data_IF_130797185677
#
_entry.id   IF_130797185677
#
_cell.length_a   1.000
_cell.length_b   1.000
_cell.length_c   1.000
_cell.angle_alpha   90.00
_cell.angle_beta   90.00
_cell.angle_gamma   90.00
#
_symmetry.space_group_name_H-M   'P 1'
#
loop_
_entity.id
_entity.type
_entity.pdbx_description
1 polymer ?
#
# COMPACT_ATOMS: atom_id res chain seq x y z
N UNK A 1 -9.09 18.36 16.37
CA UNK A 1 -9.19 17.10 16.78
C UNK A 1 -9.65 16.30 15.49
N UNK A 2 -8.86 16.00 14.17
CA UNK A 2 -8.53 15.57 12.96
C UNK A 2 -7.69 14.96 12.84
N UNK A 3 -7.07 13.96 13.36
CA UNK A 3 -5.88 13.16 12.97
C UNK A 3 -6.32 11.81 12.57
N UNK A 4 -6.92 11.45 11.94
CA UNK A 4 -7.38 10.39 11.67
C UNK A 4 -7.98 10.46 9.91
N UNK A 5 -7.99 9.06 9.30
CA UNK A 5 -8.14 9.06 7.95
C UNK A 5 -6.75 8.91 7.48
N UNK A 6 -7.18 8.82 6.04
CA UNK A 6 -5.45 8.20 5.00
C UNK A 6 -5.08 9.67 4.37
N UNK A 7 -3.68 9.37 5.08
CA UNK A 7 -2.68 10.80 4.37
C UNK A 7 -1.99 10.36 3.55
N UNK A 8 -1.46 11.26 2.71
CA UNK A 8 -1.82 12.59 2.38
C UNK A 8 -3.96 12.49 1.65
N UNK A 9 -4.15 12.74 2.33
CA UNK A 9 -6.14 12.85 2.16
C UNK A 9 -6.42 13.08 0.35
N UNK A 10 -7.06 12.35 0.20
CA UNK A 10 -7.67 12.53 -1.81
C UNK A 10 -8.30 13.44 -1.84
N UNK A 11 -8.57 13.97 -3.34
CA UNK A 11 -10.00 14.84 -3.67
C UNK A 11 -11.04 14.28 -2.91
N UNK A 12 -11.52 12.79 -2.95
CA UNK A 12 -12.57 12.63 -2.14
C UNK A 12 -12.94 12.96 -0.39
N UNK A 13 -11.60 12.45 0.04
CA UNK A 13 -11.66 12.45 1.43
C UNK A 13 -11.45 13.98 1.88
N UNK A 14 -10.85 14.70 1.04
CA UNK A 14 -10.98 16.22 1.21
C UNK A 14 -12.34 16.88 1.28
N UNK A 15 -13.26 16.35 -0.08
CA UNK A 15 -14.76 16.79 0.11
C UNK A 15 -15.33 16.63 1.43
N UNK A 16 -15.32 15.66 1.99
CA UNK A 16 -16.06 14.91 2.77
C UNK A 16 -15.31 15.18 3.80
N UNK A 17 -13.89 15.73 4.12
CA UNK A 17 -13.20 17.08 5.78
C UNK A 17 -14.33 17.92 5.37
N UNK A 18 -14.45 18.89 4.53
CA UNK A 18 -14.89 20.13 4.38
C UNK A 18 -16.66 20.10 4.35
N UNK A 19 -16.56 18.85 4.07
CA UNK A 19 -18.38 18.77 4.25
C UNK A 19 -18.62 19.04 6.12
N UNK A 20 -17.92 17.77 6.51
CA UNK A 20 -17.93 17.89 8.41
C UNK A 20 -17.33 18.52 9.12
N UNK A 21 -16.70 19.81 8.38
CA UNK A 21 -16.24 20.69 9.13
C UNK A 21 -17.39 21.92 9.16
N UNK A 22 -17.92 22.41 7.96
CA UNK A 22 -19.04 22.67 8.16
C UNK A 22 -20.67 22.45 8.28
N UNK A 23 -20.08 21.56 9.41
CA UNK A 23 -21.35 20.67 10.00
C UNK A 23 -22.52 20.56 9.17
N UNK A 24 -22.67 20.33 7.66
CA UNK A 24 -22.77 19.52 6.22
C UNK A 24 -23.37 18.40 6.34
N UNK A 25 -24.52 17.92 6.25
CA UNK A 25 -24.64 16.66 5.38
C UNK A 25 -25.01 16.69 4.06
N UNK A 26 -24.01 15.78 3.04
CA UNK A 26 -24.15 15.91 2.03
C UNK A 26 -25.11 15.02 1.57
N UNK A 27 -26.50 15.77 1.22
CA UNK A 27 -27.59 14.90 1.02
C UNK A 27 -27.86 14.30 -0.59
N UNK A 28 -26.23 14.12 -0.82
CA UNK A 28 -26.33 13.69 -2.87
C UNK A 28 -26.05 12.20 -2.18
N UNK A 29 -27.59 11.63 -3.75
CA UNK A 29 -27.50 9.91 -3.19
C UNK A 29 -26.29 9.08 -3.09
N UNK A 30 -26.31 7.88 -1.97
CA UNK A 30 -25.19 7.09 -1.62
C UNK A 30 -24.23 6.70 -2.55
N UNK A 31 -24.75 6.66 -3.94
CA UNK A 31 -24.17 5.81 -5.10
C UNK A 31 -23.60 7.12 -6.15
N UNK A 32 -23.32 8.07 -6.12
CA UNK A 32 -22.83 9.09 -7.12
C UNK A 32 -21.92 9.71 -6.12
N UNK A 33 -21.03 9.84 -7.51
CA UNK A 33 -19.86 10.50 -6.82
C UNK A 33 -19.79 11.59 -7.65
N UNK A 34 -20.35 13.21 -7.34
CA UNK A 34 -20.39 14.07 -7.89
C UNK A 34 -19.13 14.75 -8.45
N UNK A 35 -17.79 14.81 -7.99
CA UNK A 35 -16.81 14.97 -8.21
C UNK A 35 -15.79 14.23 -9.31
N UNK A 36 -16.40 13.12 -9.67
CA UNK A 36 -16.22 12.00 -10.52
C UNK A 36 -14.38 11.87 -10.30
N UNK A 37 -14.10 11.81 -8.54
CA UNK A 37 -12.63 11.88 -8.33
C UNK A 37 -12.86 10.54 -7.45
N UNK A 38 -13.44 9.62 -7.28
CA UNK A 38 -13.22 8.37 -6.39
C UNK A 38 -12.29 7.39 -6.89
N UNK A 39 -11.43 7.34 -8.11
CA UNK A 39 -10.22 6.82 -8.26
C UNK A 39 -8.77 8.12 -8.46
N UNK A 40 -9.21 8.96 -7.80
CA UNK A 40 -8.29 10.42 -7.85
C UNK A 40 -6.89 10.27 -7.07
N UNK A 41 -6.34 10.23 -6.83
CA UNK A 41 -5.36 9.96 -6.43
C UNK A 41 -5.08 11.79 -5.72
N UNK A 42 -4.20 11.83 -4.61
CA UNK A 42 -3.13 13.44 -4.92
C UNK A 42 -2.54 13.28 -5.45
N UNK A 43 -2.76 14.74 -6.69
CA UNK A 43 -1.40 14.84 -7.28
C UNK A 43 -0.12 14.71 -6.80
N UNK A 44 0.81 14.30 -7.14
CA UNK A 44 1.93 14.46 -6.77
C UNK A 44 3.22 13.48 -7.71
N UNK A 45 4.41 13.53 -7.61
CA UNK A 45 5.07 12.45 -8.05
C UNK A 45 5.11 11.20 -6.94
N UNK A 46 4.45 9.96 -7.73
CA UNK A 46 4.80 8.42 -7.06
C UNK A 46 6.71 8.40 -6.91
N UNK A 47 6.92 8.03 -5.80
CA UNK A 47 8.03 7.31 -6.12
C UNK A 47 8.35 6.30 -7.02
N UNK A 48 9.24 6.36 -7.60
CA UNK A 48 9.77 5.50 -8.75
C UNK A 48 9.93 3.87 -8.04
N UNK A 49 8.51 2.91 -9.01
CA UNK A 49 8.96 1.55 -8.13
C UNK A 49 10.29 0.89 -8.02
N UNK A 50 10.52 0.29 -6.80
CA UNK A 50 11.84 -0.34 -6.78
C UNK A 50 11.71 -1.65 -8.19
N UNK A 51 12.67 -1.51 -8.91
CA UNK A 51 13.18 -2.74 -10.02
C UNK A 51 12.77 -3.98 -9.47
N UNK A 52 12.46 -4.66 -10.56
CA UNK A 52 11.57 -5.91 -10.32
C UNK A 52 11.52 -6.76 -11.60
N UNK A 53 12.55 -7.68 -11.69
CA UNK A 53 13.70 -7.89 -12.97
C UNK A 53 12.76 -9.07 -13.49
N UNK A 54 11.98 -10.05 -12.84
CA UNK A 54 11.11 -11.00 -13.00
C UNK A 54 9.79 -11.34 -13.31
N UNK A 55 9.31 -9.67 -12.79
CA UNK A 55 7.59 -9.06 -12.71
C UNK A 55 6.87 -9.89 -11.72
N UNK A 56 7.45 -10.01 -10.49
CA UNK A 56 6.72 -11.33 -9.64
C UNK A 56 6.19 -10.23 -8.55
N UNK A 57 6.56 -9.06 -8.61
CA UNK A 57 5.61 -8.42 -7.11
C UNK A 57 6.73 -8.44 -6.30
N UNK A 58 8.02 -8.69 -6.14
CA UNK A 58 9.35 -8.60 -5.09
C UNK A 58 10.28 -7.68 -5.42
N UNK A 59 10.53 -6.71 -4.88
CA UNK A 59 12.09 -6.28 -5.42
C UNK A 59 13.56 -7.06 -5.66
N UNK A 60 14.60 -6.58 -6.50
CA UNK A 60 14.82 -7.55 -6.71
C UNK A 60 16.50 -7.04 -5.35
N UNK A 61 16.66 -6.20 -5.46
CA UNK A 61 17.19 -5.60 -3.89
C UNK A 61 16.74 -6.35 -2.57
N UNK A 62 15.57 -6.70 -2.39
CA UNK A 62 14.95 -7.24 -1.32
C UNK A 62 14.70 -8.63 -1.72
N UNK A 63 14.70 -9.73 -2.60
CA UNK A 63 15.13 -10.95 -3.01
C UNK A 63 16.62 -10.86 -2.72
N UNK A 64 17.42 -10.50 -2.71
CA UNK A 64 19.18 -11.09 -3.01
C UNK A 64 19.28 -10.37 -1.43
N UNK A 65 18.71 -9.63 -0.71
CA UNK A 65 18.99 -9.92 0.85
C UNK A 65 18.24 -10.84 1.36
N UNK A 66 17.16 -11.65 0.69
CA UNK A 66 16.49 -12.80 1.35
C UNK A 66 17.21 -14.17 0.50
N UNK A 67 18.36 -14.21 -0.06
CA UNK A 67 18.84 -15.43 -0.93
C UNK A 67 17.80 -15.90 -1.74
N UNK A 68 17.05 -14.93 -2.56
CA UNK A 68 16.18 -15.25 -3.39
C UNK A 68 16.94 -14.98 -4.65
N UNK A 69 16.35 -15.11 -5.97
CA UNK A 69 16.92 -14.96 -7.71
C UNK A 69 15.95 -14.04 -8.09
N UNK A 70 16.28 -13.20 -8.17
CA UNK A 70 15.63 -11.78 -8.91
C UNK A 70 15.50 -11.97 -10.30
N UNK A 71 15.58 -13.74 -10.88
CA UNK A 71 15.47 -13.60 -12.32
C UNK A 71 14.13 -14.48 -12.39
N UNK A 72 13.90 -14.97 -11.37
CA UNK A 72 12.77 -16.19 -10.96
C UNK A 72 11.89 -15.85 -10.05
N UNK A 73 10.76 -16.22 -10.45
CA UNK A 73 9.01 -15.75 -10.35
C UNK A 73 8.95 -16.47 -9.09
N UNK A 74 9.28 -16.54 -8.00
CA UNK A 74 9.56 -17.46 -6.79
C UNK A 74 8.03 -16.86 -5.98
N UNK A 75 7.81 -15.52 -5.68
CA UNK A 75 6.84 -15.04 -4.55
C UNK A 75 5.64 -16.07 -4.66
N UNK A 76 5.19 -17.53 -4.97
CA UNK A 76 5.01 -18.19 -4.66
C UNK A 76 5.56 -19.24 -3.34
N UNK A 77 6.58 -18.97 -3.55
CA UNK A 77 7.69 -20.57 -2.97
C UNK A 77 7.59 -19.77 -1.31
N UNK A 78 7.51 -21.08 -0.49
CA UNK A 78 7.42 -21.05 1.24
C UNK A 78 8.52 -20.78 1.48
N UNK A 79 9.37 -20.58 0.93
CA UNK A 79 10.87 -21.10 1.47
C UNK A 79 11.39 -20.05 2.86
N UNK A 80 10.50 -18.49 2.90
CA UNK A 80 11.17 -17.52 3.90
C UNK A 80 10.26 -17.31 4.89
N UNK A 81 9.05 -18.24 5.14
CA UNK A 81 7.85 -18.08 5.60
C UNK A 81 8.70 -19.04 7.49
N UNK A 82 9.22 -20.08 7.38
CA UNK A 82 9.90 -19.99 8.87
C UNK A 82 11.21 -19.42 9.03
N UNK A 83 12.37 -18.97 8.30
CA UNK A 83 13.27 -17.94 8.87
C UNK A 83 13.01 -16.45 9.25
N UNK A 84 11.55 -16.22 8.11
CA UNK A 84 11.50 -14.51 8.77
C UNK A 84 10.26 -14.59 9.68
N UNK A 85 8.93 -15.81 9.33
CA UNK A 85 8.30 -15.20 10.45
C UNK A 85 8.07 -16.13 11.38
N UNK A 86 9.00 -17.31 11.73
CA UNK A 86 8.67 -18.48 12.59
C UNK A 86 7.76 -19.43 12.52
N UNK A 87 6.49 -19.00 11.64
CA UNK A 87 5.47 -20.20 11.38
C UNK A 87 5.63 -20.03 9.51
N UNK A 88 4.87 -21.64 9.21
CA UNK A 88 4.89 -21.96 7.82
C UNK A 88 3.86 -21.79 7.38
N UNK A 89 3.52 -21.57 5.80
CA UNK A 89 2.47 -20.97 5.33
C UNK A 89 2.39 -20.06 4.55
N UNK A 90 4.01 -18.86 4.42
CA UNK A 90 3.45 -17.54 3.93
C UNK A 90 4.15 -17.90 2.90
N UNK A 91 3.75 -17.03 2.13
CA UNK A 91 4.25 -16.93 0.08
C UNK A 91 5.65 -15.70 0.87
N UNK A 92 6.65 -16.36 -0.46
CA UNK A 92 7.73 -15.08 0.01
C UNK A 92 7.26 -13.60 -0.53
N UNK A 93 6.15 -13.56 -1.28
CA UNK A 93 5.49 -12.27 -1.58
C UNK A 93 4.94 -12.05 -0.08
N UNK A 94 4.11 -12.90 0.65
CA UNK A 94 3.30 -12.39 2.15
C UNK A 94 4.72 -11.98 2.95
N UNK A 95 5.33 -12.80 3.45
CA UNK A 95 6.79 -12.16 3.70
C UNK A 95 7.12 -10.88 3.23
N UNK A 96 7.13 -10.56 2.24
CA UNK A 96 7.92 -8.99 1.51
C UNK A 96 6.79 -8.26 1.89
N UNK A 97 5.31 -8.53 1.48
CA UNK A 97 4.02 -7.41 2.32
C UNK A 97 4.66 -6.89 3.61
N UNK A 98 4.64 -7.86 4.36
CA UNK A 98 4.58 -7.91 5.97
C UNK A 98 5.72 -7.23 6.40
N UNK A 99 7.09 -7.51 5.72
CA UNK A 99 7.82 -6.50 6.35
C UNK A 99 7.87 -4.81 5.66
N UNK A 100 7.72 -4.82 4.34
CA UNK A 100 7.13 -3.53 3.98
C UNK A 100 6.43 -3.01 4.56
N UNK A 101 5.24 -3.71 5.04
CA UNK A 101 4.26 -2.94 5.83
C UNK A 101 4.44 -2.68 7.36
N UNK A 102 5.33 -3.02 7.74
CA UNK A 102 6.38 -2.71 9.07
C UNK A 102 7.30 -1.72 8.85
N UNK A 103 8.14 -1.45 7.82
CA UNK A 103 8.68 -0.56 7.59
C UNK A 103 7.53 0.67 7.48
N UNK A 104 7.10 0.76 6.84
CA UNK A 104 6.29 1.75 6.37
C UNK A 104 5.27 2.53 8.14
N UNK A 105 5.13 1.38 8.57
CA UNK A 105 4.53 1.70 10.30
C UNK A 105 5.99 2.63 11.14
N UNK A 106 7.16 1.69 10.86
CA UNK A 106 8.27 2.89 10.90
C UNK A 106 8.81 3.82 10.68
N UNK A 107 8.69 4.35 9.74
CA UNK A 107 8.57 5.74 8.50
C UNK A 107 7.84 6.70 8.82
N UNK A 108 6.17 6.25 9.73
CA UNK A 108 5.35 7.15 9.78
C UNK A 108 4.66 7.36 8.96
N UNK A 109 4.73 6.46 7.45
CA UNK A 109 3.63 6.40 6.28
C UNK A 109 2.39 5.73 6.29
#
# INVERSE_FOLDING_TARGET
MLRAGAFPRDPMDRRLMDAVQRGQIVLQPRNINPGADGSALPPGPTPPAPLDTDGDGMPDAWELSHGLNPLVQDHNGTQLSMPSVGVPGYTNLEVYLHELSEQRIRDGQ
#
